data_IF_248664802793
#
_entry.id   IF_248664802793
#
_cell.length_a   1.000
_cell.length_b   1.000
_cell.length_c   1.000
_cell.angle_alpha   90.00
_cell.angle_beta   90.00
_cell.angle_gamma   90.00
#
_symmetry.space_group_name_H-M   'P 1'
#
loop_
_entity.id
_entity.type
_entity.pdbx_description
1 polymer ?
#
# COMPACT_ATOMS: atom_id res chain seq x y z
N UNK A 1 15.94 5.88 -49.31
CA UNK A 1 16.11 5.98 -47.80
C UNK A 1 17.49 4.81 -47.95
N UNK A 2 18.09 5.46 -47.57
CA UNK A 2 20.17 4.32 -47.28
C UNK A 2 19.68 3.51 -46.17
N UNK A 3 20.22 2.22 -46.44
CA UNK A 3 20.12 1.06 -45.31
C UNK A 3 20.81 1.64 -44.07
N UNK A 4 21.58 2.99 -43.82
CA UNK A 4 21.90 3.53 -42.90
C UNK A 4 20.80 3.83 -41.94
N UNK A 5 20.02 4.92 -42.72
CA UNK A 5 18.74 5.43 -41.83
C UNK A 5 17.93 4.20 -41.25
N UNK A 6 17.96 2.99 -41.69
CA UNK A 6 16.97 2.36 -41.00
C UNK A 6 17.72 1.55 -40.11
N UNK A 7 19.04 1.63 -40.09
CA UNK A 7 19.87 0.87 -38.55
C UNK A 7 19.70 2.25 -37.67
N UNK A 8 19.83 3.17 -37.85
CA UNK A 8 19.72 4.73 -36.58
C UNK A 8 18.10 4.33 -36.08
N UNK A 9 17.31 4.39 -37.36
CA UNK A 9 15.97 4.20 -36.83
C UNK A 9 15.81 3.16 -35.92
N UNK A 10 15.91 1.82 -36.34
CA UNK A 10 15.81 0.61 -35.18
C UNK A 10 16.58 0.56 -34.00
N UNK A 11 17.89 0.99 -34.20
CA UNK A 11 18.34 1.52 -32.88
C UNK A 11 17.87 2.17 -31.90
N UNK A 12 17.58 3.33 -32.70
CA UNK A 12 16.72 4.24 -31.67
C UNK A 12 15.39 4.03 -31.31
N UNK A 13 14.48 3.04 -32.05
CA UNK A 13 13.57 2.44 -31.33
C UNK A 13 13.92 1.15 -30.17
N UNK A 14 14.63 0.94 -30.48
CA UNK A 14 15.14 -0.70 -30.00
C UNK A 14 16.01 -0.07 -28.21
N UNK A 15 16.41 1.19 -28.12
CA UNK A 15 16.93 1.76 -27.04
C UNK A 15 15.85 1.96 -26.00
N UNK A 16 15.00 2.94 -26.53
CA UNK A 16 13.58 3.83 -26.17
C UNK A 16 13.06 2.16 -25.59
N UNK A 17 12.84 1.34 -26.23
CA UNK A 17 12.05 0.20 -25.46
C UNK A 17 12.27 -0.17 -24.59
N UNK A 18 13.94 -0.57 -24.26
CA UNK A 18 14.61 -1.05 -23.39
C UNK A 18 14.25 -0.06 -22.28
N UNK A 19 14.78 0.97 -22.38
CA UNK A 19 14.59 2.14 -21.09
C UNK A 19 13.06 2.32 -20.72
N UNK A 20 11.92 1.97 -21.80
CA UNK A 20 10.83 1.82 -21.11
C UNK A 20 10.79 1.11 -20.17
N UNK A 21 10.73 -0.11 -20.67
CA UNK A 21 10.29 -1.51 -19.87
C UNK A 21 11.25 -1.22 -18.87
N UNK A 22 12.37 -1.14 -18.41
CA UNK A 22 13.22 -1.07 -17.25
C UNK A 22 12.31 -0.10 -15.99
N UNK A 23 12.20 1.11 -16.98
CA UNK A 23 11.42 2.13 -16.18
C UNK A 23 10.31 1.64 -15.38
N UNK A 24 9.22 1.14 -16.06
CA UNK A 24 8.29 0.25 -15.87
C UNK A 24 8.27 -1.07 -14.52
N UNK A 25 9.26 -2.00 -15.05
CA UNK A 25 9.77 -2.62 -13.93
C UNK A 25 9.74 -2.17 -12.44
N UNK A 26 10.74 -0.98 -12.86
CA UNK A 26 11.63 -0.14 -11.33
C UNK A 26 10.53 0.72 -10.56
N UNK A 27 9.28 1.23 -11.28
CA UNK A 27 8.20 1.79 -11.21
C UNK A 27 6.95 0.56 -9.68
N UNK A 28 6.75 -0.22 -10.38
CA UNK A 28 6.36 -1.68 -10.46
C UNK A 28 7.12 -1.79 -9.30
N UNK A 29 8.12 -2.40 -8.88
CA UNK A 29 9.04 -2.82 -7.84
C UNK A 29 8.74 -1.71 -6.66
N UNK A 30 8.86 -0.31 -7.20
CA UNK A 30 9.14 1.02 -5.94
C UNK A 30 7.59 0.65 -5.30
N UNK A 31 6.56 0.69 -6.13
CA UNK A 31 5.31 0.60 -5.88
C UNK A 31 5.01 -0.65 -5.39
N UNK A 32 5.14 -1.81 -5.00
CA UNK A 32 4.95 -2.89 -4.70
C UNK A 32 5.88 -2.93 -2.90
N UNK A 33 7.17 -2.40 -3.28
CA UNK A 33 7.79 -2.31 -1.79
C UNK A 33 6.88 -0.83 -0.47
N UNK A 34 6.92 -0.37 -1.85
CA UNK A 34 5.60 1.01 -0.66
C UNK A 34 4.27 0.55 -0.61
N UNK A 35 3.59 -0.25 -1.43
CA UNK A 35 2.09 -1.40 -0.70
C UNK A 35 2.94 -2.59 0.33
N UNK A 36 4.09 -2.94 0.48
CA UNK A 36 4.98 -4.06 1.17
C UNK A 36 5.47 -3.78 2.40
N UNK A 37 5.50 -1.86 2.55
CA UNK A 37 5.56 -1.39 3.85
C UNK A 37 4.56 -1.65 4.85
N UNK A 38 5.02 -2.43 5.75
CA UNK A 38 3.37 -2.97 6.55
C UNK A 38 3.06 -1.83 7.09
N UNK A 39 2.11 -1.30 6.52
CA UNK A 39 1.13 -0.39 7.00
C UNK A 39 1.80 -0.01 8.35
N UNK A 40 2.22 0.78 8.90
CA UNK A 40 3.28 1.59 10.19
C UNK A 40 2.13 1.11 11.24
N UNK A 41 2.17 -0.02 12.01
CA UNK A 41 1.32 -0.46 13.03
C UNK A 41 0.27 0.46 13.34
N UNK A 42 -0.69 0.21 12.04
CA UNK A 42 -2.58 1.10 12.46
C UNK A 42 -2.14 0.71 14.19
N UNK A 43 -2.42 1.61 15.30
CA UNK A 43 -2.75 0.98 16.27
C UNK A 43 -4.24 0.51 16.66
N UNK A 44 -4.35 -0.94 16.53
CA UNK A 44 -5.11 -1.80 16.60
C UNK A 44 -5.90 -0.50 17.41
N UNK A 45 -7.46 -0.01 16.73
CA UNK A 45 -8.33 0.45 16.94
C UNK A 45 -9.17 -0.23 18.60
N UNK A 46 -8.35 0.85 19.76
CA UNK A 46 -8.77 0.07 20.90
C UNK A 46 -10.21 -0.05 21.13
N UNK A 47 -10.54 -1.32 21.01
CA UNK A 47 -12.12 -1.82 21.09
C UNK A 47 -12.81 -1.43 22.49
N UNK A 48 -13.98 -0.74 22.23
CA UNK A 48 -14.37 -0.76 23.98
C UNK A 48 -14.94 1.08 23.70
N UNK A 49 -16.31 1.41 24.38
CA UNK A 49 -16.35 2.41 24.54
C UNK A 49 -16.22 2.98 25.45
N UNK A 50 -15.73 4.41 25.73
CA UNK A 50 -15.65 5.01 26.83
C UNK A 50 -16.62 5.42 27.45
N UNK A 51 -17.17 4.57 28.96
CA UNK A 51 -18.04 5.36 29.88
C UNK A 51 -17.66 6.78 30.91
N UNK A 52 -18.62 7.64 30.17
CA UNK A 52 -18.17 9.03 30.26
C UNK A 52 -18.45 9.47 31.85
N UNK A 53 -18.88 8.31 32.68
CA UNK A 53 -19.10 8.80 34.14
C UNK A 53 -17.60 8.08 35.23
N UNK A 54 -17.20 6.82 34.61
CA UNK A 54 -16.23 5.97 35.23
C UNK A 54 -14.63 6.54 34.48
N UNK A 55 -14.76 7.36 33.01
CA UNK A 55 -13.80 7.32 32.30
C UNK A 55 -13.02 5.72 32.24
N UNK A 56 -13.81 4.57 32.35
CA UNK A 56 -12.84 4.06 31.94
C UNK A 56 -13.68 2.80 30.75
N UNK A 57 -12.71 1.68 30.22
CA UNK A 57 -12.97 1.50 28.91
C UNK A 57 -14.48 0.21 28.94
N UNK A 58 -15.61 0.07 28.81
CA UNK A 58 -16.36 -0.93 28.29
C UNK A 58 -16.60 -1.43 26.86
N UNK A 59 -16.89 -3.00 26.91
CA UNK A 59 -17.00 -3.47 25.71
C UNK A 59 -18.47 -4.26 26.11
N UNK A 60 -18.92 -4.12 25.03
CA UNK A 60 -20.96 -4.04 25.29
C UNK A 60 -20.77 -5.90 24.45
N UNK A 61 -20.92 -6.96 24.75
CA UNK A 61 -21.45 -7.84 24.21
C UNK A 61 -22.20 -7.77 23.41
N UNK A 62 -22.08 -8.27 22.71
CA UNK A 62 -22.88 -7.98 20.94
C UNK A 62 -24.51 -8.66 21.22
N UNK A 63 -24.16 -10.07 22.07
CA UNK A 63 -25.34 -11.00 21.90
C UNK A 63 -25.88 -10.98 23.18
N UNK A 64 -25.59 -10.34 24.34
CA UNK A 64 -26.20 -10.18 25.82
C UNK A 64 -26.53 -8.60 25.98
N UNK A 65 -25.93 -7.99 25.28
CA UNK A 65 -25.92 -6.47 25.49
C UNK A 65 -25.35 -6.20 26.55
N UNK A 66 -24.52 -7.09 27.67
CA UNK A 66 -24.29 -6.35 28.65
C UNK A 66 -22.78 -5.90 28.88
N UNK A 67 -23.06 -4.89 29.17
CA UNK A 67 -21.59 -4.01 29.21
C UNK A 67 -20.39 -5.00 30.36
N UNK A 68 -18.80 -4.66 30.00
CA UNK A 68 -17.59 -6.03 30.35
C UNK A 68 -17.19 -4.50 30.36
N UNK A 69 -16.32 -4.39 31.91
CA UNK A 69 -15.36 -3.34 32.20
C UNK A 69 -14.06 -4.36 31.29
N UNK A 70 -13.40 -3.76 30.67
CA UNK A 70 -12.29 -3.93 30.02
C UNK A 70 -11.08 -3.17 30.46
N UNK A 71 -10.77 -3.42 31.55
CA UNK A 71 -9.40 -2.99 32.12
C UNK A 71 -8.33 -3.52 31.65
#
# INVERSE_FOLDING_TARGET
MNNLQIIILATIVSVTLIESLLMNVRLTKALKDKQSEPAKKQPKAKTGFIDFETGRRVDIDPVTGKERFID
#
